data_IF_977843115428
#
_entry.id   IF_977843115428
#
_cell.length_a   1.000
_cell.length_b   1.000
_cell.length_c   1.000
_cell.angle_alpha   90.00
_cell.angle_beta   90.00
_cell.angle_gamma   90.00
#
_symmetry.space_group_name_H-M   'P 1'
#
loop_
_entity.id
_entity.type
_entity.pdbx_description
1 polymer ?
#
# COMPACT_ATOMS: atom_id res chain seq x y z
N UNK A 1 19.35 43.32 -70.28
CA UNK A 1 18.41 45.23 -70.44
C UNK A 1 18.11 45.07 -72.06
N UNK A 2 16.72 45.06 -71.97
CA UNK A 2 16.28 45.59 -73.82
C UNK A 2 15.14 46.64 -72.79
N UNK A 3 14.87 47.98 -73.80
CA UNK A 3 14.60 48.70 -73.82
C UNK A 3 13.37 48.61 -74.16
N UNK A 4 12.44 49.91 -73.89
CA UNK A 4 11.18 50.44 -73.33
C UNK A 4 10.18 50.47 -74.96
N UNK A 5 8.75 51.20 -74.38
CA UNK A 5 8.01 51.40 -75.45
C UNK A 5 7.24 52.68 -75.40
N UNK A 6 7.71 53.70 -75.72
CA UNK A 6 6.69 54.93 -75.55
C UNK A 6 5.24 55.34 -75.14
N UNK A 7 4.53 56.25 -74.63
CA UNK A 7 3.49 56.22 -73.94
C UNK A 7 2.84 56.94 -74.98
N UNK A 8 1.50 56.39 -75.84
CA UNK A 8 0.53 58.02 -76.21
C UNK A 8 -0.93 57.53 -75.61
N UNK A 9 -2.08 58.76 -75.94
CA UNK A 9 -1.55 60.19 -75.75
C UNK A 9 -2.93 60.28 -75.20
N UNK A 10 -2.93 61.82 -75.31
CA UNK A 10 -4.28 62.68 -74.34
C UNK A 10 -5.89 62.19 -74.46
N UNK A 11 -6.46 62.88 -73.58
CA UNK A 11 -7.70 62.41 -73.72
C UNK A 11 -8.92 62.70 -74.60
N UNK A 12 -9.91 61.88 -75.13
CA UNK A 12 -10.80 62.31 -75.49
C UNK A 12 -12.30 62.81 -74.89
N UNK A 13 -12.22 64.27 -74.83
CA UNK A 13 -13.11 65.49 -74.41
C UNK A 13 -14.65 64.59 -73.58
N UNK A 14 -15.15 65.18 -72.82
CA UNK A 14 -16.36 64.80 -71.96
C UNK A 14 -17.56 65.04 -73.27
N UNK A 15 -18.65 63.99 -73.62
CA UNK A 15 -19.78 64.02 -73.96
C UNK A 15 -20.99 64.88 -73.09
N UNK A 16 -21.65 65.64 -73.36
CA UNK A 16 -22.41 66.07 -72.50
C UNK A 16 -23.56 65.91 -71.02
N UNK A 17 -23.96 66.48 -70.55
CA UNK A 17 -24.81 65.49 -69.28
C UNK A 17 -26.20 64.94 -69.96
N UNK A 18 -26.27 63.71 -69.66
CA UNK A 18 -27.83 63.24 -69.74
C UNK A 18 -28.44 63.79 -68.74
N UNK A 19 -29.97 64.11 -69.66
CA UNK A 19 -31.06 65.03 -68.75
C UNK A 19 -31.26 64.41 -67.81
N UNK A 20 -31.51 65.31 -66.43
CA UNK A 20 -32.08 64.96 -65.37
C UNK A 20 -33.22 64.04 -65.25
N UNK A 21 -33.22 63.02 -64.99
CA UNK A 21 -34.22 61.91 -64.41
C UNK A 21 -35.45 62.39 -64.12
N UNK A 22 -36.51 62.33 -64.33
CA UNK A 22 -37.98 63.55 -63.88
C UNK A 22 -37.53 62.44 -62.19
N UNK A 23 -38.33 63.48 -61.47
CA UNK A 23 -38.37 63.69 -59.31
C UNK A 23 -38.91 61.81 -59.30
N UNK A 24 -38.25 61.16 -58.72
CA UNK A 24 -38.82 59.61 -58.08
C UNK A 24 -39.91 59.59 -57.88
N UNK A 25 -41.19 59.22 -58.33
CA UNK A 25 -42.61 58.95 -57.98
C UNK A 25 -42.82 58.93 -56.15
N UNK A 26 -44.13 59.55 -56.21
CA UNK A 26 -43.74 59.29 -54.33
C UNK A 26 -43.95 58.13 -53.48
N UNK A 27 -43.07 57.82 -52.23
CA UNK A 27 -42.23 56.84 -51.71
C UNK A 27 -44.32 56.29 -51.66
N UNK A 28 -43.86 54.95 -51.96
CA UNK A 28 -44.99 54.42 -51.38
C UNK A 28 -45.74 54.15 -50.26
N UNK A 29 -47.11 54.20 -49.25
CA UNK A 29 -47.31 54.00 -48.18
C UNK A 29 -46.57 53.41 -47.50
N UNK A 30 -45.90 53.12 -46.35
CA UNK A 30 -45.32 52.76 -45.36
C UNK A 30 -46.27 51.25 -45.02
N UNK A 31 -45.57 50.58 -45.40
CA UNK A 31 -46.74 48.83 -45.07
C UNK A 31 -46.97 48.66 -43.64
N UNK A 32 -48.07 48.64 -43.25
CA UNK A 32 -48.15 48.70 -42.04
C UNK A 32 -47.53 47.94 -41.04
N UNK A 33 -47.34 48.13 -39.99
CA UNK A 33 -46.30 47.48 -39.20
C UNK A 33 -46.83 46.31 -38.66
N UNK A 34 -46.66 44.92 -39.19
CA UNK A 34 -46.42 43.95 -38.62
C UNK A 34 -46.72 43.66 -37.28
N UNK A 35 -47.87 43.38 -36.93
CA UNK A 35 -48.55 43.38 -35.37
C UNK A 35 -47.18 42.28 -34.42
N UNK A 36 -47.31 42.60 -33.07
CA UNK A 36 -46.39 42.44 -32.36
C UNK A 36 -46.78 41.07 -32.09
N UNK A 37 -45.78 40.18 -32.48
CA UNK A 37 -45.45 38.56 -32.35
C UNK A 37 -46.47 39.01 -30.89
N UNK A 38 -47.47 37.39 -30.43
CA UNK A 38 -47.45 37.35 -29.20
C UNK A 38 -46.23 37.19 -28.33
N UNK A 39 -46.43 38.01 -26.79
CA UNK A 39 -45.97 37.76 -25.83
C UNK A 39 -45.58 36.62 -25.82
N UNK A 40 -44.29 35.80 -25.80
CA UNK A 40 -43.57 34.68 -25.14
C UNK A 40 -44.53 34.06 -24.22
N UNK A 41 -44.68 32.83 -23.70
CA UNK A 41 -44.82 31.96 -22.52
C UNK A 41 -44.07 32.46 -21.12
N UNK A 42 -44.82 33.00 -20.28
CA UNK A 42 -44.12 32.99 -19.10
C UNK A 42 -42.83 32.02 -19.11
N UNK A 43 -41.98 32.00 -18.89
CA UNK A 43 -41.22 31.12 -18.21
C UNK A 43 -41.58 30.48 -16.98
N UNK A 44 -41.40 29.27 -17.04
CA UNK A 44 -42.09 28.69 -16.03
C UNK A 44 -40.91 29.00 -14.38
N UNK A 45 -41.57 29.63 -13.43
CA UNK A 45 -40.94 30.01 -12.43
C UNK A 45 -40.90 28.63 -11.49
N UNK A 46 -39.28 28.04 -11.84
CA UNK A 46 -38.39 26.77 -11.49
C UNK A 46 -38.39 26.73 -10.32
N UNK A 47 -38.28 27.83 -9.45
CA UNK A 47 -37.48 27.83 -8.36
C UNK A 47 -38.50 27.05 -7.43
N UNK A 48 -38.45 26.07 -7.08
CA UNK A 48 -38.80 25.27 -5.82
C UNK A 48 -39.24 23.68 -6.27
N UNK A 49 -39.62 23.40 -7.45
CA UNK A 49 -39.99 21.87 -7.92
C UNK A 49 -38.46 20.88 -7.63
N UNK A 50 -39.06 19.73 -6.78
CA UNK A 50 -37.43 19.06 -6.38
C UNK A 50 -37.18 18.35 -7.76
N UNK A 51 -36.46 18.72 -8.14
CA UNK A 51 -35.46 17.69 -9.27
C UNK A 51 -35.49 16.60 -8.87
N UNK A 52 -35.69 15.38 -9.60
CA UNK A 52 -35.62 14.01 -9.97
C UNK A 52 -34.66 13.73 -11.06
N UNK A 53 -33.03 13.55 -10.37
CA UNK A 53 -32.11 13.27 -11.21
C UNK A 53 -32.46 11.55 -11.84
N UNK A 54 -32.80 11.10 -12.78
CA UNK A 54 -32.53 9.83 -13.46
C UNK A 54 -31.31 9.63 -14.41
N UNK A 55 -30.36 8.54 -14.14
CA UNK A 55 -29.54 8.42 -14.56
C UNK A 55 -29.82 7.01 -15.80
N UNK A 56 -29.69 7.20 -17.34
CA UNK A 56 -30.14 6.19 -18.24
C UNK A 56 -28.65 5.90 -19.07
N UNK A 57 -27.91 4.91 -19.01
CA UNK A 57 -26.71 4.99 -19.32
C UNK A 57 -25.67 5.44 -18.87
N UNK A 58 -25.03 6.55 -19.68
CA UNK A 58 -24.39 7.33 -19.41
C UNK A 58 -24.54 8.96 -19.43
N UNK A 59 -26.38 9.32 -19.53
CA UNK A 59 -26.76 10.47 -19.44
C UNK A 59 -27.67 10.66 -18.59
N UNK A 60 -27.56 11.57 -17.96
CA UNK A 60 -27.78 12.27 -16.63
C UNK A 60 -29.40 13.11 -17.05
N UNK A 61 -30.44 12.62 -16.88
CA UNK A 61 -31.69 13.60 -17.03
C UNK A 61 -32.08 14.00 -15.66
N UNK A 62 -32.40 15.20 -15.78
CA UNK A 62 -33.42 15.85 -15.12
C UNK A 62 -34.93 16.35 -15.42
N UNK A 63 -35.43 16.15 -14.09
CA UNK A 63 -37.26 16.02 -14.42
C UNK A 63 -37.78 17.24 -14.86
N UNK A 64 -38.53 17.21 -15.36
CA UNK A 64 -39.49 18.85 -15.16
C UNK A 64 -39.14 19.47 -16.68
N UNK A 65 -38.21 18.97 -17.66
CA UNK A 65 -37.94 19.00 -18.72
C UNK A 65 -36.28 20.47 -18.45
N UNK A 66 -35.68 19.72 -17.05
CA UNK A 66 -34.43 20.45 -16.64
C UNK A 66 -33.25 20.16 -17.82
N UNK A 67 -33.70 18.98 -19.05
CA UNK A 67 -32.41 18.69 -19.86
C UNK A 67 -32.07 17.94 -19.94
N UNK A 68 -31.09 17.18 -20.46
CA UNK A 68 -29.78 16.01 -20.05
C UNK A 68 -28.60 16.27 -20.22
N UNK A 69 -27.61 15.93 -19.60
CA UNK A 69 -26.38 15.89 -19.78
C UNK A 69 -26.08 14.47 -20.40
N UNK A 70 -25.21 14.19 -20.85
CA UNK A 70 -24.40 13.19 -21.50
C UNK A 70 -23.05 13.59 -20.98
N UNK A 71 -22.42 12.77 -20.09
CA UNK A 71 -21.32 12.76 -19.14
C UNK A 71 -20.29 12.26 -20.24
N UNK A 72 -19.50 12.86 -19.97
CA UNK A 72 -18.34 12.41 -20.54
C UNK A 72 -17.52 10.87 -20.40
N UNK A 73 -17.63 10.41 -21.99
CA UNK A 73 -16.97 8.40 -22.03
C UNK A 73 -15.26 9.27 -21.54
N UNK A 74 -15.36 9.62 -20.37
CA UNK A 74 -14.22 9.13 -19.32
C UNK A 74 -14.61 8.04 -18.86
N UNK A 75 -13.88 6.62 -18.81
CA UNK A 75 -14.53 5.92 -18.16
C UNK A 75 -14.21 5.96 -16.84
N UNK A 76 -15.91 6.12 -16.70
CA UNK A 76 -16.70 6.51 -15.29
C UNK A 76 -17.21 5.45 -14.85
N UNK A 77 -17.12 4.26 -15.78
CA UNK A 77 -17.36 2.92 -15.46
C UNK A 77 -15.85 2.41 -15.67
N UNK A 78 -14.75 3.07 -15.54
CA UNK A 78 -13.52 2.68 -14.82
C UNK A 78 -13.82 2.33 -13.32
N UNK A 79 -14.79 1.61 -12.96
CA UNK A 79 -14.69 1.49 -11.59
C UNK A 79 -13.25 2.73 -10.98
N UNK A 80 -13.92 3.61 -10.35
CA UNK A 80 -12.39 4.75 -9.44
C UNK A 80 -12.25 3.49 -8.44
N UNK A 81 -11.87 1.80 -8.78
CA UNK A 81 -11.57 0.98 -8.02
C UNK A 81 -10.54 1.91 -6.59
N UNK A 82 -11.53 1.86 -5.50
CA UNK A 82 -11.01 2.39 -4.55
C UNK A 82 -9.54 1.95 -4.40
N UNK A 83 -8.55 2.81 -4.30
CA UNK A 83 -7.47 1.80 -4.38
C UNK A 83 -7.21 0.87 -3.11
N UNK A 84 -7.90 1.57 -1.92
CA UNK A 84 -8.27 0.74 -1.09
C UNK A 84 -9.41 -0.02 -0.76
N UNK A 85 -9.68 -1.61 -0.62
CA UNK A 85 -10.46 -2.37 -0.25
C UNK A 85 -10.16 -2.36 1.24
N UNK A 86 -11.90 -2.75 1.49
CA UNK A 86 -12.01 -3.26 3.26
C UNK A 86 -12.50 -4.09 3.43
N UNK A 87 -12.17 -4.75 4.17
CA UNK A 87 -12.98 -5.90 4.92
C UNK A 87 -12.39 -6.63 6.36
N UNK A 88 -12.55 -8.15 6.35
CA UNK A 88 -12.24 -8.54 7.27
C UNK A 88 -11.61 -10.14 7.26
N UNK A 89 -10.47 -9.88 7.77
CA UNK A 89 -9.57 -11.63 7.54
C UNK A 89 -8.31 -10.86 6.68
N UNK A 90 -7.17 -12.10 6.58
CA UNK A 90 -6.45 -11.71 5.33
C UNK A 90 -6.79 -12.04 4.47
N UNK A 91 -6.32 -11.00 3.11
CA UNK A 91 -6.75 -10.80 2.06
C UNK A 91 -6.30 -12.07 1.01
N UNK A 92 -4.84 -12.47 1.28
CA UNK A 92 -4.28 -13.19 0.38
C UNK A 92 -5.34 -14.74 0.82
N UNK A 93 -5.74 -15.45 -0.71
CA UNK A 93 -6.45 -16.22 -1.40
C UNK A 93 -7.88 -16.00 -1.29
N UNK A 94 -8.41 -14.87 -0.69
CA UNK A 94 -10.25 -14.38 -0.33
C UNK A 94 -10.61 -13.50 -0.93
N UNK A 95 -9.11 -11.99 -1.19
CA UNK A 95 -9.70 -10.94 -1.92
C UNK A 95 -8.80 -10.77 -3.70
N UNK A 96 -9.63 -10.57 -4.35
CA UNK A 96 -9.14 -10.48 -5.85
C UNK A 96 -8.94 -8.63 -5.79
N UNK A 97 -7.48 -9.27 -6.40
CA UNK A 97 -7.14 -7.28 -5.89
C UNK A 97 -6.11 -7.34 -7.39
N UNK A 98 -5.56 -6.04 -8.03
CA UNK A 98 -4.97 -5.25 -8.87
C UNK A 98 -3.35 -4.56 -8.41
N UNK A 99 -2.25 -5.09 -9.25
CA UNK A 99 -1.27 -4.60 -8.66
C UNK A 99 -1.47 -2.38 -7.86
N UNK A 100 -0.87 -2.67 -6.80
CA UNK A 100 -0.75 -1.25 -5.81
C UNK A 100 -2.09 -0.70 -5.24
N UNK A 101 -3.28 -2.11 -5.54
CA UNK A 101 -4.57 -1.53 -4.55
C UNK A 101 -4.06 -2.30 -3.36
N UNK A 102 -4.47 -1.58 -1.85
CA UNK A 102 -4.50 -1.63 -0.92
C UNK A 102 -5.14 -2.74 -0.22
N UNK A 103 -5.52 -3.11 1.00
CA UNK A 103 -6.50 -3.58 1.84
C UNK A 103 -6.48 -3.27 3.00
N UNK A 104 -7.71 -2.89 3.89
CA UNK A 104 -7.71 -2.40 5.25
C UNK A 104 -8.74 -3.66 5.69
N UNK A 105 -7.82 -4.33 7.03
CA UNK A 105 -8.37 -5.55 7.78
C UNK A 105 -9.03 -5.13 9.22
N UNK A 106 -10.20 -4.84 9.12
CA UNK A 106 -10.82 -4.15 10.26
C UNK A 106 -10.77 -5.06 11.23
N UNK A 107 -10.47 -6.30 11.64
CA UNK A 107 -10.06 -7.41 12.25
C UNK A 107 -8.97 -7.31 12.76
N UNK A 108 -7.90 -6.65 12.32
CA UNK A 108 -6.59 -6.69 12.62
C UNK A 108 -5.92 -8.04 12.57
N UNK A 109 -6.07 -8.92 11.75
CA UNK A 109 -6.01 -10.20 12.03
C UNK A 109 -4.42 -10.90 11.88
N UNK A 110 -4.36 -10.93 12.87
CA UNK A 110 -2.84 -11.52 13.65
C UNK A 110 -1.36 -10.24 13.77
N UNK A 111 -2.37 -9.17 14.02
CA UNK A 111 -2.07 -7.64 13.79
C UNK A 111 -1.79 -6.83 13.01
N UNK A 112 -2.09 -7.92 11.42
CA UNK A 112 -1.91 -6.74 10.34
C UNK A 112 -3.10 -5.92 10.30
N UNK A 113 -3.07 -5.03 9.93
CA UNK A 113 -4.38 -3.76 10.07
C UNK A 113 -4.05 -3.39 8.48
N UNK A 114 -3.14 -2.93 7.40
CA UNK A 114 -3.03 -2.84 6.43
C UNK A 114 -2.62 -3.77 5.63
N UNK A 115 -2.79 -3.71 4.10
CA UNK A 115 -2.23 -4.85 3.24
C UNK A 115 -1.80 -3.79 1.63
N UNK A 116 -0.98 -4.23 0.56
CA UNK A 116 -0.93 -3.75 -0.65
C UNK A 116 -0.61 -4.98 -1.61
N UNK A 117 -1.17 -4.79 -2.55
CA UNK A 117 -1.33 -6.06 -3.93
C UNK A 117 0.00 -5.78 -4.34
N UNK A 118 0.79 -6.49 -4.76
CA UNK A 118 2.35 -6.43 -4.76
C UNK A 118 2.53 -7.38 -6.56
N UNK A 119 1.41 -8.21 -6.69
CA UNK A 119 1.32 -8.56 -8.14
C UNK A 119 -0.03 -8.03 -9.04
N UNK A 120 0.41 -8.71 -10.37
CA UNK A 120 -0.58 -7.97 -11.09
C UNK A 120 -1.90 -7.97 -11.13
N UNK A 121 -2.62 -8.69 -10.56
CA UNK A 121 -4.21 -9.51 -10.64
C UNK A 121 -4.10 -10.59 -9.83
N UNK A 122 -5.38 -10.74 -9.60
CA UNK A 122 -5.79 -12.05 -8.77
C UNK A 122 -5.90 -11.98 -7.01
N UNK A 123 -5.86 -13.21 -6.67
CA UNK A 123 -6.01 -13.12 -4.89
C UNK A 123 -5.07 -13.61 -3.68
N UNK A 124 -3.99 -13.72 -4.96
CA UNK A 124 -2.54 -13.61 -3.99
C UNK A 124 -1.48 -12.98 -4.22
N UNK A 125 -0.81 -12.70 -3.60
CA UNK A 125 0.18 -11.34 -3.45
C UNK A 125 -0.03 -10.19 -2.59
N UNK A 126 -0.91 -10.28 -1.65
CA UNK A 126 -0.85 -9.05 -0.72
C UNK A 126 0.17 -9.23 0.37
N UNK A 127 0.88 -8.09 0.47
CA UNK A 127 1.93 -8.01 1.55
C UNK A 127 1.19 -6.49 2.34
N UNK A 128 1.54 -7.10 4.14
CA UNK A 128 1.74 -6.03 4.52
C UNK A 128 2.45 -4.74 4.74
N UNK A 129 1.32 -4.00 4.51
CA UNK A 129 2.21 -2.49 4.58
C UNK A 129 1.91 -2.02 5.78
N UNK A 130 1.08 -1.92 6.82
CA UNK A 130 1.47 -2.09 8.33
C UNK A 130 0.61 -2.70 9.47
N UNK A 131 0.87 -3.19 9.92
CA UNK A 131 1.28 -4.37 10.69
C UNK A 131 2.47 -4.70 12.17
N UNK A 132 1.91 -5.08 13.37
CA UNK A 132 2.36 -5.51 14.19
C UNK A 132 1.77 -6.77 14.89
N UNK A 133 2.43 -7.85 15.23
CA UNK A 133 2.05 -9.11 15.90
C UNK A 133 1.95 -8.97 17.00
N UNK A 134 2.66 -8.39 17.66
CA UNK A 134 3.12 -8.18 18.86
C UNK A 134 4.01 -8.96 19.77
N UNK A 135 4.23 -9.54 21.05
CA UNK A 135 5.04 -10.15 21.35
C UNK A 135 4.39 -11.42 21.40
N UNK A 136 5.03 -12.32 20.96
CA UNK A 136 4.73 -13.73 20.87
C UNK A 136 5.78 -14.63 21.93
N UNK A 137 5.70 -15.45 22.62
CA UNK A 137 6.41 -16.66 23.71
C UNK A 137 6.79 -17.43 22.56
N UNK A 138 8.23 -18.18 22.00
CA UNK A 138 8.85 -18.94 21.52
C UNK A 138 8.52 -20.34 22.49
N UNK A 139 8.71 -21.48 21.54
CA UNK A 139 8.57 -22.47 22.23
C UNK A 139 10.22 -22.82 22.22
N UNK A 140 11.02 -22.42 23.80
CA UNK A 140 11.98 -22.53 23.82
C UNK A 140 12.59 -23.68 24.65
N UNK A 141 13.75 -24.38 23.88
CA UNK A 141 14.62 -25.67 25.04
C UNK A 141 15.60 -24.72 25.72
N UNK A 142 16.40 -25.86 26.65
CA UNK A 142 17.52 -25.62 27.77
C UNK A 142 17.20 -24.33 28.14
N UNK A 143 16.24 -23.75 28.36
CA UNK A 143 16.02 -22.51 29.34
C UNK A 143 15.71 -22.87 31.04
N UNK A 144 16.47 -21.91 31.61
CA UNK A 144 16.30 -21.96 33.02
C UNK A 144 15.28 -21.17 34.11
N UNK A 145 14.26 -21.77 34.39
CA UNK A 145 13.27 -21.86 35.16
C UNK A 145 12.26 -20.72 33.86
N UNK A 146 11.89 -19.84 34.64
CA UNK A 146 10.51 -18.88 33.85
C UNK A 146 12.09 -18.14 32.73
N UNK A 147 12.81 -18.42 32.57
CA UNK A 147 13.24 -17.68 31.05
C UNK A 147 12.10 -17.87 29.82
N UNK A 148 12.23 -16.56 28.75
CA UNK A 148 11.53 -16.73 27.95
C UNK A 148 12.35 -16.32 26.35
N UNK A 149 12.26 -16.98 25.48
CA UNK A 149 12.58 -15.79 23.74
C UNK A 149 11.10 -15.95 23.45
N UNK A 150 10.75 -14.36 23.11
CA UNK A 150 9.89 -13.66 22.54
C UNK A 150 9.85 -13.17 20.88
N UNK A 151 9.36 -13.18 20.22
CA UNK A 151 9.03 -12.71 18.91
C UNK A 151 8.05 -11.31 18.88
N UNK A 152 8.92 -10.40 18.01
CA UNK A 152 7.73 -9.67 17.53
C UNK A 152 8.11 -9.48 16.06
N UNK A 153 7.20 -9.34 15.13
CA UNK A 153 7.24 -8.65 13.57
C UNK A 153 6.46 -7.30 13.45
N UNK A 154 7.17 -6.04 13.03
CA UNK A 154 6.56 -4.81 12.83
C UNK A 154 6.80 -4.84 10.93
N UNK A 155 6.20 -4.86 10.51
CA UNK A 155 6.17 -4.66 9.10
C UNK A 155 6.90 -6.16 8.80
N UNK A 156 8.08 -5.73 8.04
CA UNK A 156 9.29 -6.67 7.38
C UNK A 156 10.35 -6.65 8.38
N UNK A 157 10.27 -5.97 9.72
CA UNK A 157 11.56 -6.45 10.95
C UNK A 157 10.85 -7.16 11.76
N UNK A 158 11.32 -8.13 11.91
CA UNK A 158 11.57 -9.09 12.82
C UNK A 158 12.73 -8.65 14.51
N UNK A 159 11.83 -8.48 15.84
CA UNK A 159 13.04 -8.31 16.62
C UNK A 159 12.66 -9.80 17.60
N UNK A 160 13.49 -10.27 18.76
CA UNK A 160 13.61 -11.22 19.48
C UNK A 160 13.82 -10.84 20.78
N UNK A 161 13.21 -10.72 21.65
CA UNK A 161 13.43 -10.26 23.37
C UNK A 161 13.56 -11.98 23.95
N UNK A 162 14.75 -11.57 24.93
CA UNK A 162 15.15 -12.58 25.72
C UNK A 162 15.23 -11.65 27.57
N UNK A 163 14.73 -12.93 27.81
CA UNK A 163 14.28 -12.70 29.77
C UNK A 163 14.06 -13.72 30.81
N UNK A 164 12.97 -12.88 31.80
CA UNK A 164 12.53 -13.82 32.50
C UNK A 164 12.61 -14.74 33.38
N UNK A 165 13.79 -14.22 33.93
CA UNK A 165 14.32 -14.33 35.04
C UNK A 165 14.96 -12.85 35.97
N UNK A 166 15.44 -12.67 36.97
CA UNK A 166 15.93 -11.45 37.96
C UNK A 166 16.55 -10.38 37.27
N UNK A 167 16.12 -9.56 36.88
CA UNK A 167 16.48 -8.00 36.16
C UNK A 167 16.48 -8.42 34.82
N UNK A 168 15.95 -9.04 34.41
CA UNK A 168 15.15 -9.63 33.06
C UNK A 168 16.61 -10.17 32.43
N UNK A 169 17.46 -11.41 33.29
CA UNK A 169 18.12 -12.23 32.37
C UNK A 169 17.07 -13.35 31.69
N UNK A 170 18.11 -14.23 31.10
CA UNK A 170 17.97 -15.36 30.31
C UNK A 170 18.86 -16.03 31.29
N UNK A 171 18.26 -17.55 31.56
CA UNK A 171 19.32 -18.80 31.52
C UNK A 171 19.19 -19.59 31.09
N UNK A 172 19.90 -20.60 31.23
CA UNK A 172 20.26 -21.89 30.60
C UNK A 172 20.24 -22.91 31.97
N UNK A 173 19.55 -24.26 31.37
CA UNK A 173 20.06 -25.15 32.66
C UNK A 173 21.85 -26.08 31.90
N UNK A 174 22.11 -26.19 33.05
CA UNK A 174 23.61 -27.25 33.20
C UNK A 174 23.44 -27.72 31.85
N UNK A 175 24.43 -28.03 31.41
CA UNK A 175 24.83 -29.18 30.11
C UNK A 175 24.84 -30.80 30.89
N UNK A 176 23.66 -31.36 29.87
CA UNK A 176 23.36 -33.11 30.20
C UNK A 176 22.21 -32.42 31.44
N UNK A 177 21.69 -31.36 32.10
CA UNK A 177 20.38 -31.07 33.01
C UNK A 177 18.89 -31.81 31.89
N UNK A 178 17.90 -31.73 32.82
CA UNK A 178 16.55 -32.00 32.22
C UNK A 178 16.03 -30.83 31.39
N UNK A 179 16.02 -31.29 30.10
CA UNK A 179 15.50 -30.01 29.26
C UNK A 179 16.66 -29.35 28.26
N UNK A 180 17.73 -30.12 28.52
CA UNK A 180 18.81 -29.15 27.97
C UNK A 180 18.85 -30.00 26.81
N UNK A 181 19.29 -29.13 25.50
CA UNK A 181 19.46 -29.77 24.25
C UNK A 181 20.72 -29.43 23.50
N UNK A 182 21.78 -30.11 23.58
CA UNK A 182 22.90 -30.31 23.03
C UNK A 182 22.98 -30.58 21.80
N UNK A 183 23.83 -29.15 20.55
CA UNK A 183 23.96 -28.88 19.25
C UNK A 183 24.80 -29.79 18.80
N UNK A 184 24.55 -31.05 17.82
CA UNK A 184 25.30 -31.90 17.32
C UNK A 184 26.64 -31.68 17.04
N UNK A 185 26.69 -30.43 16.10
CA UNK A 185 28.48 -29.81 15.91
C UNK A 185 29.30 -29.42 16.98
N UNK A 186 29.06 -29.41 18.20
CA UNK A 186 29.99 -29.35 19.44
C UNK A 186 29.02 -29.60 20.51
N UNK A 187 28.55 -30.67 21.47
CA UNK A 187 28.14 -31.48 22.29
C UNK A 187 28.49 -30.12 23.68
N UNK A 188 29.46 -29.82 23.87
CA UNK A 188 30.26 -29.34 25.01
C UNK A 188 29.24 -27.77 25.22
N UNK A 189 30.06 -27.24 23.66
CA UNK A 189 30.01 -25.65 24.00
C UNK A 189 28.86 -25.04 23.73
N UNK A 190 27.70 -25.64 22.41
CA UNK A 190 26.55 -25.68 21.55
C UNK A 190 25.50 -26.19 22.22
N UNK A 191 24.60 -25.07 22.24
CA UNK A 191 23.30 -25.41 22.86
C UNK A 191 21.91 -24.70 21.97
N UNK A 192 21.17 -25.10 21.78
CA UNK A 192 19.73 -24.99 21.20
C UNK A 192 19.02 -24.48 21.99
N UNK A 193 18.32 -22.94 21.63
CA UNK A 193 17.40 -22.25 22.40
C UNK A 193 15.97 -22.59 21.67
N UNK A 194 16.01 -22.55 20.37
CA UNK A 194 14.94 -23.17 19.27
C UNK A 194 15.78 -24.26 18.63
N UNK A 195 15.10 -25.29 18.33
CA UNK A 195 15.73 -26.46 17.81
C UNK A 195 15.27 -26.39 16.47
N UNK A 196 15.54 -27.50 15.60
CA UNK A 196 15.62 -27.23 14.26
C UNK A 196 14.12 -26.98 13.95
N UNK A 197 13.82 -26.04 12.98
CA UNK A 197 12.55 -25.45 12.51
C UNK A 197 11.99 -24.91 13.67
N UNK A 198 11.84 -24.49 14.84
CA UNK A 198 11.01 -24.37 15.49
C UNK A 198 11.45 -22.42 15.79
N UNK A 199 12.14 -22.00 14.75
CA UNK A 199 11.90 -20.44 14.77
C UNK A 199 10.32 -20.68 13.91
N UNK A 200 9.24 -19.66 13.87
CA UNK A 200 8.07 -19.63 13.20
C UNK A 200 7.73 -19.40 11.81
N UNK A 201 7.01 -19.55 11.13
CA UNK A 201 7.28 -19.17 9.97
C UNK A 201 6.48 -17.68 9.88
N UNK A 202 6.79 -16.86 9.01
CA UNK A 202 6.47 -15.45 9.47
C UNK A 202 7.34 -14.32 10.09
N UNK A 203 7.90 -15.56 10.62
CA UNK A 203 9.59 -14.60 11.82
C UNK A 203 10.92 -15.15 11.76
N UNK A 204 11.30 -15.59 10.55
CA UNK A 204 12.44 -16.74 9.70
C UNK A 204 13.46 -15.41 9.38
N UNK A 205 14.48 -15.64 9.35
CA UNK A 205 15.80 -14.75 8.41
C UNK A 205 16.30 -15.78 7.10
N UNK A 206 16.44 -15.15 6.03
CA UNK A 206 16.66 -15.31 4.63
C UNK A 206 18.29 -15.98 4.77
N UNK A 207 18.95 -15.31 5.68
CA UNK A 207 20.80 -16.16 5.75
C UNK A 207 20.58 -15.92 7.75
N UNK A 208 21.61 -17.07 7.71
CA UNK A 208 22.30 -16.82 9.03
C UNK A 208 22.91 -15.44 9.39
N UNK A 209 22.21 -15.35 11.08
CA UNK A 209 22.64 -14.16 11.94
C UNK A 209 24.07 -14.82 12.72
N UNK A 210 24.94 -14.08 13.65
CA UNK A 210 25.09 -14.18 14.59
C UNK A 210 25.59 -12.93 15.56
N UNK A 211 25.86 -13.01 16.75
CA UNK A 211 26.15 -11.97 17.91
C UNK A 211 26.61 -12.57 19.21
N UNK A 212 27.10 -11.48 20.19
CA UNK A 212 27.35 -11.83 21.35
C UNK A 212 26.74 -12.01 22.21
N UNK A 213 27.02 -12.96 23.36
CA UNK A 213 26.25 -12.94 24.33
C UNK A 213 27.29 -13.06 25.87
N UNK A 214 26.64 -12.33 26.62
CA UNK A 214 27.77 -11.70 28.15
C UNK A 214 26.56 -12.01 29.35
N UNK A 215 27.47 -11.83 30.08
CA UNK A 215 27.35 -11.67 31.36
C UNK A 215 26.81 -9.78 31.80
N UNK A 216 26.16 -9.56 33.20
CA UNK A 216 25.50 -8.64 33.29
C UNK A 216 27.03 -7.62 33.21
N UNK A 217 27.93 -8.19 33.64
CA UNK A 217 29.20 -7.07 33.75
C UNK A 217 29.82 -7.06 31.76
N UNK A 218 28.76 -7.80 30.87
CA UNK A 218 29.77 -7.39 30.09
C UNK A 218 31.06 -8.26 29.58
N UNK A 219 31.43 -9.21 30.21
CA UNK A 219 32.21 -10.54 30.10
C UNK A 219 31.14 -11.38 29.25
N UNK A 220 32.17 -11.39 27.63
CA UNK A 220 31.74 -12.44 27.05
C UNK A 220 31.44 -13.87 27.67
N UNK A 221 30.04 -14.68 27.36
CA UNK A 221 29.84 -15.76 27.39
C UNK A 221 30.02 -16.82 25.99
N UNK A 222 29.59 -16.06 24.89
CA UNK A 222 30.09 -16.27 23.43
C UNK A 222 29.40 -15.98 22.31
N UNK A 223 28.65 -16.92 21.55
CA UNK A 223 27.43 -16.08 20.74
C UNK A 223 26.19 -16.56 20.82
N UNK A 224 25.53 -15.62 20.34
CA UNK A 224 23.87 -16.31 19.98
C UNK A 224 24.37 -16.44 18.26
N UNK A 225 22.98 -17.62 17.64
CA UNK A 225 23.07 -18.27 15.78
C UNK A 225 21.70 -18.14 15.76
N UNK A 226 21.40 -17.24 14.88
CA UNK A 226 20.06 -17.81 14.54
C UNK A 226 20.05 -18.20 12.57
N UNK A 227 19.88 -19.46 12.58
CA UNK A 227 20.02 -20.53 11.48
C UNK A 227 18.97 -19.61 10.29
N UNK A 228 19.61 -19.31 9.11
CA UNK A 228 18.53 -19.10 8.28
C UNK A 228 17.77 -20.47 7.13
N UNK A 229 17.40 -19.67 5.93
CA UNK A 229 16.75 -20.90 5.57
C UNK A 229 17.36 -22.28 5.09
N UNK A 230 18.73 -22.07 4.72
CA UNK A 230 19.76 -23.31 4.95
C UNK A 230 20.47 -23.66 5.88
N UNK A 231 20.13 -23.08 7.09
CA UNK A 231 20.62 -23.63 8.12
C UNK A 231 19.30 -23.67 9.34
N UNK A 232 18.17 -24.81 9.00
CA UNK A 232 17.52 -24.90 9.64
C UNK A 232 16.51 -24.18 10.58
N UNK A 233 16.55 -22.66 10.69
CA UNK A 233 15.50 -22.09 10.82
C UNK A 233 15.97 -22.40 12.68
N UNK A 234 16.87 -22.96 13.02
CA UNK A 234 17.11 -22.81 14.71
C UNK A 234 18.02 -21.69 15.06
N UNK A 235 17.14 -21.89 16.68
CA UNK A 235 18.20 -20.48 16.85
C UNK A 235 19.32 -21.30 18.31
N UNK A 236 20.60 -21.10 18.67
CA UNK A 236 21.70 -21.49 19.74
C UNK A 236 22.32 -20.70 20.01
N UNK A 237 22.91 -20.83 21.44
CA UNK A 237 24.19 -19.93 22.06
C UNK A 237 25.49 -21.25 21.46
N UNK A 238 26.05 -20.52 21.49
CA UNK A 238 27.73 -20.94 22.10
C UNK A 238 28.92 -20.16 22.29
N UNK A 239 29.20 -21.23 23.65
CA UNK A 239 29.81 -19.99 24.74
C UNK A 239 31.60 -20.82 23.85
N UNK A 240 32.40 -19.95 24.52
CA UNK A 240 33.70 -19.77 24.37
C UNK A 240 34.18 -20.82 25.43
N UNK A 241 33.57 -21.39 26.26
CA UNK A 241 34.05 -22.33 27.09
C UNK A 241 33.15 -23.27 27.03
N UNK A 242 33.48 -24.66 27.92
CA UNK A 242 32.12 -25.62 27.97
C UNK A 242 31.31 -25.43 28.87
N UNK A 243 29.77 -25.93 28.34
CA UNK A 243 28.69 -25.72 29.56
C UNK A 243 28.96 -26.30 30.75
N UNK A 244 28.54 -25.60 31.59
CA UNK A 244 28.99 -26.50 33.24
C UNK A 244 28.01 -27.53 33.20
N UNK A 245 28.76 -28.92 33.42
CA UNK A 245 27.39 -29.82 34.25
C UNK A 245 27.10 -29.80 35.15
N UNK A 246 27.84 -28.90 36.35
CA UNK A 246 27.62 -28.99 37.41
C UNK A 246 26.32 -28.36 38.15
N UNK A 247 26.40 -27.02 37.46
CA UNK A 247 25.38 -25.46 37.32
C UNK A 247 24.88 -24.80 36.71
N UNK A 248 23.56 -24.79 36.74
CA UNK A 248 23.20 -23.55 35.26
C UNK A 248 23.73 -22.44 35.24
N UNK A 249 23.61 -21.88 34.31
CA UNK A 249 24.09 -20.41 33.69
C UNK A 249 22.44 -19.53 34.27
N UNK A 250 22.61 -18.44 35.02
CA UNK A 250 21.21 -17.80 35.27
C UNK A 250 21.53 -16.62 34.75
N UNK A 251 22.58 -15.85 34.48
CA UNK A 251 22.62 -14.24 34.17
C UNK A 251 22.72 -13.75 32.63
N UNK A 252 22.48 -14.75 31.78
CA UNK A 252 22.61 -14.10 30.23
C UNK A 252 22.31 -12.76 29.69
N UNK A 253 22.85 -12.21 29.12
CA UNK A 253 22.62 -11.00 28.37
C UNK A 253 22.56 -11.58 27.02
N UNK A 254 21.78 -10.87 26.06
CA UNK A 254 21.89 -11.35 24.76
C UNK A 254 21.62 -9.93 23.90
N UNK A 255 22.74 -9.60 23.05
CA UNK A 255 22.86 -8.06 22.31
C UNK A 255 21.58 -8.39 21.56
N UNK A 256 21.08 -7.01 20.76
CA UNK A 256 19.79 -7.11 20.17
C UNK A 256 19.84 -8.02 18.63
N UNK A 257 18.62 -8.53 18.81
CA UNK A 257 18.90 -9.37 17.49
C UNK A 257 17.54 -8.76 16.92
N UNK A 258 17.64 -8.35 15.66
CA UNK A 258 17.06 -7.41 14.77
C UNK A 258 17.00 -7.69 13.49
N UNK A 259 16.36 -8.00 12.33
CA UNK A 259 16.32 -8.69 10.96
C UNK A 259 15.21 -8.17 9.91
N UNK A 260 15.39 -7.77 9.11
CA UNK A 260 14.16 -8.10 7.86
C UNK A 260 14.11 -9.72 7.57
N UNK A 261 12.72 -9.76 7.36
CA UNK A 261 12.12 -10.58 7.02
C UNK A 261 11.31 -11.04 5.54
N UNK A 262 11.61 -12.07 4.91
CA UNK A 262 11.09 -11.68 3.54
C UNK A 262 9.76 -12.97 3.68
N UNK A 263 9.42 -13.73 5.06
CA UNK A 263 8.51 -14.61 4.58
C UNK A 263 7.21 -13.65 5.13
N UNK A 264 6.20 -14.57 3.91
CA UNK A 264 5.18 -14.13 4.56
C UNK A 264 4.30 -13.65 5.94
N UNK A 265 3.42 -12.80 5.92
CA UNK A 265 2.95 -12.38 7.29
C UNK A 265 2.60 -13.49 8.23
N UNK A 266 2.68 -13.54 9.07
CA UNK A 266 2.29 -15.19 10.45
C UNK A 266 0.94 -14.90 10.00
N UNK A 267 0.78 -16.40 9.72
CA UNK A 267 -0.73 -16.71 9.91
C UNK A 267 -1.40 -17.32 11.43
N UNK A 268 -0.42 -17.69 12.44
CA UNK A 268 -1.21 -17.86 13.41
C UNK A 268 0.03 -17.28 14.84
#
# INVERSE_FOLDING_TARGET
>A
GQDGQPGPKGERGEQGPIGQTGPAGPQGPQGIQGERGPKGENGRDGVGVPQKLTLSGNTLILSDGGGSVTLPETSQNASTSSSELIGTGMPNGKVEGKLGQTYVDTAKTNGALKWIKRTPSGNQGWAVLDGDTGWKTLNSASKLGNSYVKARRINDIVQLQFGGLQWGWFGIVRRGGLGFVAHPGNREKKVFILTNGQMPYGYRTATSLIGPIYNDDGVPYGTWYLGGYGDANHLRFQFLDPIPADKDIGDIRVSNISYYTDDPWPTN
#
